data_IF_621552476443
#
_entry.id   IF_621552476443
#
_cell.length_a   1.000
_cell.length_b   1.000
_cell.length_c   1.000
_cell.angle_alpha   90.00
_cell.angle_beta   90.00
_cell.angle_gamma   90.00
#
_symmetry.space_group_name_H-M   'P 1'
#
loop_
_entity.id
_entity.type
_entity.pdbx_description
1 polymer ?
#
# COMPACT_ATOMS: atom_id res chain seq x y z
N UNK A 1 31.16 -18.74 -6.78
CA UNK A 1 30.55 -18.59 -5.06
C UNK A 1 29.78 -16.76 -4.70
N UNK A 2 30.58 -15.51 -5.01
CA UNK A 2 30.86 -14.37 -5.48
C UNK A 2 29.44 -14.01 -6.03
N UNK A 3 28.83 -14.71 -6.79
CA UNK A 3 27.46 -14.51 -8.20
C UNK A 3 26.31 -14.60 -7.23
N UNK A 4 26.13 -16.14 -6.93
CA UNK A 4 25.23 -16.19 -6.03
C UNK A 4 24.75 -15.28 -4.96
N UNK A 5 25.68 -14.58 -4.49
CA UNK A 5 25.30 -13.79 -2.94
C UNK A 5 24.88 -12.48 -3.84
N UNK A 6 25.51 -11.98 -4.77
CA UNK A 6 24.01 -11.18 -5.56
C UNK A 6 22.95 -11.35 -5.36
N UNK A 7 22.60 -12.37 -6.21
CA UNK A 7 21.59 -13.18 -6.58
C UNK A 7 21.02 -13.49 -5.45
N UNK A 8 20.89 -13.85 -4.20
CA UNK A 8 20.62 -13.67 -3.10
C UNK A 8 20.30 -11.83 -2.68
N UNK A 9 21.12 -11.35 -2.50
CA UNK A 9 20.79 -9.88 -2.38
C UNK A 9 19.49 -9.17 -3.14
N UNK A 10 19.83 -9.31 -4.41
CA UNK A 10 18.69 -8.86 -5.44
C UNK A 10 17.39 -9.63 -4.65
N UNK A 11 17.25 -10.61 -4.89
CA UNK A 11 16.41 -10.95 -4.22
C UNK A 11 15.99 -10.35 -3.00
N UNK A 12 16.71 -10.41 -1.81
CA UNK A 12 16.21 -9.96 -1.02
C UNK A 12 15.66 -8.88 -1.03
N UNK A 13 16.08 -7.48 -1.61
CA UNK A 13 15.88 -6.51 -2.02
C UNK A 13 14.32 -6.16 -2.48
N UNK A 14 14.02 -7.35 -3.31
CA UNK A 14 12.57 -7.20 -4.05
C UNK A 14 11.46 -7.34 -2.86
N UNK A 15 11.95 -8.52 -1.99
CA UNK A 15 10.96 -9.02 -0.76
C UNK A 15 11.17 -7.89 0.45
N UNK A 16 12.07 -6.91 0.47
CA UNK A 16 11.76 -5.89 0.72
C UNK A 16 10.60 -4.32 0.64
N UNK A 17 11.05 -4.47 -0.92
CA UNK A 17 9.88 -3.54 -1.60
C UNK A 17 8.02 -3.93 -1.22
N UNK A 18 8.04 -5.39 -0.98
CA UNK A 18 6.54 -6.04 -0.89
C UNK A 18 6.34 -5.51 0.54
N UNK A 19 7.18 -5.32 1.65
CA UNK A 19 6.74 -5.19 2.95
C UNK A 19 6.62 -3.65 3.51
N UNK A 20 7.04 -2.63 2.69
CA UNK A 20 6.68 -1.48 2.98
C UNK A 20 4.86 -1.12 2.26
N UNK A 21 3.83 -2.25 2.99
CA UNK A 21 2.70 -1.34 3.01
C UNK A 21 2.91 -1.41 4.42
N UNK A 22 2.93 0.30 4.94
CA UNK A 22 1.89 0.84 5.73
C UNK A 22 1.99 0.44 7.02
N UNK A 23 2.48 1.04 7.93
CA UNK A 23 2.29 1.24 9.27
C UNK A 23 1.04 1.88 9.79
N UNK A 24 -0.47 1.90 9.72
CA UNK A 24 -1.15 2.72 9.68
C UNK A 24 -1.31 2.94 11.44
N UNK A 25 -0.39 3.78 11.84
CA UNK A 25 -1.05 4.60 12.98
C UNK A 25 -2.15 5.13 12.72
N UNK A 26 -3.43 4.86 13.04
CA UNK A 26 -4.50 5.90 12.92
C UNK A 26 -4.36 7.08 13.78
N UNK A 27 -4.10 8.04 12.56
CA UNK A 27 -3.60 9.37 13.46
C UNK A 27 -5.08 10.30 12.28
N UNK A 28 -6.58 10.45 13.26
CA UNK A 28 -7.32 11.51 12.55
C UNK A 28 -6.61 12.85 12.30
N UNK A 29 -6.65 13.30 11.29
CA UNK A 29 -6.16 14.85 10.73
C UNK A 29 -6.63 15.47 11.48
N UNK A 30 -5.58 16.86 11.08
CA UNK A 30 -6.21 17.49 12.39
C UNK A 30 -7.44 18.71 12.27
N UNK A 31 -7.76 18.96 11.14
CA UNK A 31 -9.34 19.43 10.80
C UNK A 31 -10.04 18.19 11.29
N UNK A 32 -10.41 17.34 11.31
CA UNK A 32 -11.36 16.25 11.95
C UNK A 32 -11.48 16.85 14.14
N UNK A 33 -10.43 16.89 14.17
CA UNK A 33 -10.08 17.02 15.62
C UNK A 33 -10.78 18.44 15.75
N UNK A 34 -10.84 19.44 15.11
CA UNK A 34 -11.36 20.77 15.07
C UNK A 34 -13.08 20.47 15.30
N UNK A 35 -13.44 19.86 13.99
CA UNK A 35 -14.68 19.61 14.03
C UNK A 35 -15.09 18.43 15.45
N UNK A 36 -14.71 17.69 16.05
CA UNK A 36 -14.99 17.03 17.19
C UNK A 36 -15.08 18.05 17.94
N UNK A 37 -14.05 18.56 18.20
CA UNK A 37 -13.96 19.71 19.63
C UNK A 37 -15.01 20.67 19.26
N UNK A 38 -15.50 20.72 18.03
CA UNK A 38 -16.72 21.92 17.83
C UNK A 38 -18.06 20.61 18.01
N UNK A 39 -18.34 20.05 17.32
CA UNK A 39 -19.45 19.48 17.39
C UNK A 39 -19.98 18.14 19.14
N UNK A 40 -18.24 17.95 19.82
CA UNK A 40 -18.56 16.66 20.92
C UNK A 40 -17.38 17.47 22.07
N UNK A 41 -17.74 18.51 22.45
CA UNK A 41 -17.14 19.11 24.33
C UNK A 41 -17.00 18.54 25.12
N UNK A 42 -17.98 17.38 25.24
CA UNK A 42 -18.00 16.47 26.37
C UNK A 42 -17.09 15.27 26.36
N UNK A 43 -16.93 14.55 25.09
CA UNK A 43 -16.15 13.11 24.86
C UNK A 43 -15.46 13.12 23.42
N UNK A 44 -14.20 12.90 23.68
CA UNK A 44 -12.73 12.88 22.63
C UNK A 44 -12.80 11.80 21.52
N UNK A 45 -13.04 11.84 20.31
CA UNK A 45 -13.05 10.64 19.61
C UNK A 45 -11.13 9.95 20.10
N UNK A 46 -10.30 10.49 20.68
CA UNK A 46 -9.30 10.17 21.09
C UNK A 46 -9.39 8.87 22.30
N UNK A 47 -10.45 9.54 23.15
CA UNK A 47 -9.86 8.27 24.09
C UNK A 47 -11.18 6.98 24.39
N UNK A 48 -12.67 7.39 23.61
CA UNK A 48 -13.36 6.08 23.71
C UNK A 48 -14.43 6.26 22.03
N UNK A 49 -13.48 4.96 21.52
CA UNK A 49 -13.71 5.17 20.11
C UNK A 49 -15.27 4.42 19.83
N UNK A 50 -15.72 3.22 21.37
CA UNK A 50 -17.42 2.96 21.55
C UNK A 50 -18.24 4.13 21.64
N UNK A 51 -18.32 5.22 22.26
CA UNK A 51 -18.93 6.35 22.75
C UNK A 51 -19.24 7.07 21.19
N UNK A 52 -18.81 6.79 20.12
CA UNK A 52 -18.41 7.72 18.98
C UNK A 52 -19.88 7.26 18.31
N UNK A 53 -19.90 5.94 18.41
CA UNK A 53 -21.18 4.97 17.85
C UNK A 53 -22.40 5.17 18.69
N UNK A 54 -22.60 5.47 19.85
CA UNK A 54 -23.25 5.47 20.69
C UNK A 54 -24.83 5.85 20.21
N UNK A 55 -24.90 6.81 19.03
CA UNK A 55 -25.92 7.10 18.71
C UNK A 55 -25.82 7.69 16.97
N UNK A 56 -26.47 7.09 16.61
CA UNK A 56 -26.90 6.81 14.91
C UNK A 56 -26.63 8.58 14.38
N UNK A 57 -26.76 9.40 14.81
CA UNK A 57 -26.83 10.84 14.28
C UNK A 57 -25.22 11.25 14.71
N UNK A 58 -24.73 10.85 14.92
CA UNK A 58 -23.51 12.01 15.89
C UNK A 58 -22.34 11.30 14.74
N UNK A 59 -22.14 10.36 14.21
CA UNK A 59 -21.46 9.99 12.91
C UNK A 59 -21.93 11.27 11.83
N UNK A 60 -22.91 11.22 11.69
CA UNK A 60 -23.52 12.02 10.31
C UNK A 60 -23.37 13.70 10.20
N UNK A 61 -23.33 14.22 11.43
CA UNK A 61 -22.99 15.54 12.06
C UNK A 61 -21.29 15.42 11.91
N UNK A 62 -20.56 14.61 12.44
CA UNK A 62 -19.34 14.88 12.56
C UNK A 62 -18.74 15.12 10.51
N UNK A 63 -19.43 13.69 9.79
CA UNK A 63 -19.12 13.95 8.54
C UNK A 63 -19.57 14.88 7.45
N UNK A 64 -20.71 15.54 8.11
CA UNK A 64 -21.32 16.64 7.84
C UNK A 64 -20.16 18.14 7.68
N UNK A 65 -19.64 18.24 9.05
CA UNK A 65 -18.44 19.26 9.94
C UNK A 65 -17.34 18.95 8.29
N UNK A 66 -16.76 17.72 8.33
CA UNK A 66 -15.74 17.64 7.51
C UNK A 66 -15.64 17.96 5.98
N UNK A 67 -16.83 17.48 5.56
CA UNK A 67 -17.53 17.49 4.44
C UNK A 67 -17.61 18.74 3.64
N UNK A 68 -17.82 20.10 4.92
CA UNK A 68 -17.56 21.55 5.13
C UNK A 68 -16.41 22.45 5.02
N UNK A 69 -15.68 21.58 5.84
CA UNK A 69 -14.23 22.38 6.03
C UNK A 69 -13.19 22.08 5.85
N UNK A 70 -13.36 20.62 5.98
CA UNK A 70 -11.82 19.63 5.58
C UNK A 70 -11.61 19.08 3.87
N UNK A 71 -10.64 18.73 3.62
CA UNK A 71 -10.25 18.39 2.22
C UNK A 71 -10.82 17.23 2.02
N UNK A 72 -10.86 16.87 0.68
CA UNK A 72 -12.12 15.35 0.40
C UNK A 72 -10.78 14.30 0.99
N UNK A 73 -9.46 14.45 1.15
CA UNK A 73 -8.95 13.69 1.04
C UNK A 73 -8.81 13.06 2.56
N UNK A 74 -8.95 13.94 3.49
CA UNK A 74 -9.66 13.70 4.76
C UNK A 74 -10.79 13.12 5.45
N UNK A 75 -11.82 13.55 4.37
CA UNK A 75 -13.07 13.18 4.21
C UNK A 75 -13.05 11.78 4.23
N UNK A 76 -12.11 11.23 2.85
CA UNK A 76 -12.35 9.69 2.74
C UNK A 76 -11.42 9.08 3.64
N UNK A 77 -9.88 9.57 4.24
CA UNK A 77 -9.32 8.92 5.37
C UNK A 77 -10.45 8.78 6.64
N UNK A 78 -10.90 9.54 6.64
CA UNK A 78 -11.83 9.96 8.05
C UNK A 78 -13.04 9.11 8.15
N UNK A 79 -14.09 8.59 6.91
CA UNK A 79 -14.83 7.72 6.52
C UNK A 79 -14.41 6.18 6.70
N UNK A 80 -13.10 5.93 6.66
CA UNK A 80 -12.64 4.86 6.12
C UNK A 80 -11.95 4.07 7.70
N UNK A 81 -11.57 5.21 8.05
CA UNK A 81 -11.45 4.77 9.62
C UNK A 81 -12.15 4.58 10.59
N UNK A 82 -13.48 5.40 10.50
CA UNK A 82 -14.66 5.35 11.07
C UNK A 82 -15.35 4.12 10.29
N UNK A 83 -15.43 3.47 9.13
CA UNK A 83 -16.01 2.19 9.17
C UNK A 83 -15.54 1.14 9.50
N UNK A 84 -13.84 0.85 9.62
CA UNK A 84 -12.73 0.56 10.66
C UNK A 84 -13.16 0.01 11.89
N UNK A 85 -13.43 1.00 12.63
CA UNK A 85 -13.93 1.06 14.30
C UNK A 85 -15.00 0.38 14.65
N UNK A 86 -16.04 0.85 14.00
CA UNK A 86 -17.06 0.12 14.18
C UNK A 86 -17.66 -0.86 13.25
N UNK A 87 -16.68 -1.41 12.72
CA UNK A 87 -16.76 -3.29 12.04
C UNK A 87 -17.59 -3.09 10.51
N UNK A 88 -18.55 -1.38 10.34
CA UNK A 88 -18.96 -1.69 9.32
C UNK A 88 -17.55 -2.43 8.23
N UNK A 89 -18.32 -2.66 7.08
CA UNK A 89 -17.35 -3.70 6.12
C UNK A 89 -17.09 -2.89 5.00
N UNK A 90 -15.71 -1.77 5.41
CA UNK A 90 -15.50 -0.81 4.34
C UNK A 90 -15.36 -1.42 3.08
N UNK A 91 -16.14 -0.62 1.62
CA UNK A 91 -15.73 -0.76 1.06
C UNK A 91 -14.34 -0.67 0.00
N UNK A 92 -13.80 -1.65 -0.57
CA UNK A 92 -12.96 -1.99 -0.40
C UNK A 92 -12.60 -1.10 -1.85
N UNK A 93 -11.58 -0.37 -1.46
CA UNK A 93 -11.29 0.96 -2.32
C UNK A 93 -10.34 0.05 -3.47
N UNK A 94 -10.16 0.53 -4.83
CA UNK A 94 -8.96 0.10 -5.77
C UNK A 94 -8.22 -0.60 -4.88
N UNK A 95 -7.69 -1.79 -5.14
CA UNK A 95 -6.33 -2.29 -4.53
C UNK A 95 -5.15 -1.54 -5.55
N UNK A 96 -4.12 -1.03 -4.61
CA UNK A 96 -3.24 -0.72 -4.76
C UNK A 96 -2.25 -1.19 -6.12
N UNK A 97 -2.04 -2.59 -5.81
CA UNK A 97 -1.95 -3.49 -6.51
C UNK A 97 -2.90 -4.44 -7.43
N UNK A 98 -3.24 -4.05 -9.01
CA UNK A 98 -3.90 -4.94 -9.79
C UNK A 98 -3.65 -6.54 -9.91
N UNK A 99 -4.00 -7.61 -9.57
CA UNK A 99 -3.61 -8.89 -9.70
C UNK A 99 -3.17 -8.89 -11.21
N UNK A 100 -4.10 -8.23 -12.02
CA UNK A 100 -3.71 -8.48 -13.04
C UNK A 100 -1.93 -8.18 -13.61
N UNK A 101 -1.27 -6.99 -12.87
CA UNK A 101 0.02 -6.44 -12.98
C UNK A 101 0.94 -7.32 -12.22
N UNK A 102 0.39 -8.07 -11.11
CA UNK A 102 1.34 -8.79 -9.86
C UNK A 102 1.87 -9.87 -11.02
N UNK A 103 0.85 -10.62 -11.37
CA UNK A 103 1.21 -12.06 -11.83
C UNK A 103 2.01 -12.22 -12.93
N UNK A 104 2.23 -11.33 -14.14
CA UNK A 104 3.32 -11.24 -15.41
C UNK A 104 4.51 -10.64 -14.12
N UNK A 105 4.55 -9.76 -13.88
CA UNK A 105 5.65 -9.50 -12.80
C UNK A 105 6.53 -10.43 -12.02
N UNK A 106 5.63 -11.27 -11.04
CA UNK A 106 6.20 -12.41 -10.97
C UNK A 106 6.73 -13.47 -11.89
N UNK A 107 6.28 -13.38 -12.85
CA UNK A 107 6.56 -15.03 -14.20
C UNK A 107 7.65 -14.07 -14.42
N UNK A 108 7.98 -13.42 -14.72
CA UNK A 108 8.61 -12.45 -15.51
C UNK A 108 10.35 -12.22 -14.54
N UNK A 109 9.77 -12.12 -13.62
CA UNK A 109 11.62 -12.20 -12.21
C UNK A 109 11.76 -13.75 -12.28
N UNK A 110 10.81 -14.44 -12.62
CA UNK A 110 11.24 -16.25 -12.43
C UNK A 110 12.14 -16.33 -14.06
N UNK A 111 11.59 -16.12 -14.51
CA UNK A 111 12.65 -16.78 -16.06
C UNK A 111 13.50 -15.56 -16.23
N UNK A 112 13.65 -14.39 -15.92
CA UNK A 112 14.97 -13.40 -15.86
C UNK A 112 15.73 -14.26 -15.23
N UNK A 113 15.55 -14.60 -13.81
CA UNK A 113 16.87 -15.34 -12.79
C UNK A 113 17.02 -16.11 -13.41
N UNK A 114 16.05 -17.57 -13.79
CA UNK A 114 16.51 -18.82 -14.57
C UNK A 114 17.51 -18.73 -15.58
N UNK A 115 17.37 -17.55 -16.33
CA UNK A 115 18.12 -17.33 -17.96
C UNK A 115 19.56 -16.44 -17.22
N UNK A 116 19.47 -15.84 -15.59
CA UNK A 116 21.12 -15.08 -15.77
C UNK A 116 21.82 -16.05 -14.70
N UNK A 117 21.53 -17.47 -14.44
CA UNK A 117 21.64 -18.31 -13.91
C UNK A 117 22.44 -19.04 -14.45
N UNK A 118 21.21 -19.76 -16.32
CA UNK A 118 21.69 -20.34 -17.22
C UNK A 118 23.16 -19.82 -17.79
N UNK A 119 22.97 -18.92 -18.29
CA UNK A 119 24.18 -17.72 -18.84
C UNK A 119 25.47 -18.14 -17.70
N UNK A 120 25.51 -17.69 -16.47
CA UNK A 120 26.44 -17.72 -15.87
C UNK A 120 27.11 -18.89 -15.49
N UNK A 121 26.25 -20.27 -15.88
CA UNK A 121 26.57 -21.01 -15.74
C UNK A 121 27.61 -21.88 -17.08
N UNK A 122 27.70 -20.76 -18.11
CA UNK A 122 28.05 -21.25 -19.36
C UNK A 122 27.25 -22.38 -20.27
N UNK A 123 26.48 -22.64 -19.92
CA UNK A 123 25.46 -23.60 -20.61
C UNK A 123 24.74 -23.34 -21.75
N UNK A 124 24.92 -21.60 -22.30
CA UNK A 124 24.13 -21.26 -23.08
C UNK A 124 25.09 -20.50 -24.02
N UNK A 125 26.78 -20.68 -24.47
CA UNK A 125 27.55 -19.69 -25.06
C UNK A 125 27.57 -18.56 -24.65
N UNK A 126 28.15 -17.65 -25.43
CA UNK A 126 28.47 -15.73 -24.72
C UNK A 126 27.23 -14.59 -24.68
N UNK A 127 27.60 -14.14 -24.02
CA UNK A 127 26.62 -12.55 -23.86
C UNK A 127 26.03 -12.54 -25.39
N UNK A 128 24.65 -12.13 -25.82
CA UNK A 128 24.19 -12.11 -26.91
C UNK A 128 23.58 -10.62 -26.58
N UNK A 129 23.26 -9.79 -27.85
CA UNK A 129 22.46 -8.59 -27.68
C UNK A 129 21.35 -8.90 -27.34
N UNK A 130 20.49 -10.26 -27.45
CA UNK A 130 19.30 -10.41 -26.90
C UNK A 130 19.15 -10.62 -25.05
N UNK A 131 20.23 -10.54 -24.71
CA UNK A 131 20.40 -10.67 -23.22
C UNK A 131 20.17 -9.56 -22.75
N UNK A 132 20.65 -8.76 -23.84
CA UNK A 132 21.07 -6.88 -22.92
C UNK A 132 19.27 -6.62 -23.06
N UNK A 133 18.65 -6.84 -24.44
CA UNK A 133 17.09 -6.29 -24.60
C UNK A 133 16.47 -6.34 -23.42
N UNK A 134 16.67 -7.69 -22.96
CA UNK A 134 15.83 -8.12 -21.86
C UNK A 134 15.94 -7.46 -20.71
N UNK A 135 17.46 -7.42 -20.36
CA UNK A 135 17.30 -6.61 -18.77
C UNK A 135 17.17 -5.16 -18.97
N UNK A 136 17.35 -4.69 -20.39
CA UNK A 136 16.68 -3.21 -20.18
C UNK A 136 15.49 -3.28 -19.96
N UNK A 137 14.95 -4.32 -20.58
CA UNK A 137 13.04 -4.53 -20.71
C UNK A 137 12.59 -4.35 -19.36
N UNK A 138 13.02 -5.91 -18.73
CA UNK A 138 12.76 -6.06 -16.83
C UNK A 138 12.82 -4.60 -16.43
N UNK A 139 14.17 -4.16 -16.25
CA UNK A 139 14.67 -2.89 -15.78
C UNK A 139 13.73 -1.63 -15.59
N UNK A 140 13.27 -1.34 -16.97
CA UNK A 140 12.30 -0.52 -17.48
C UNK A 140 10.61 -0.66 -16.82
N UNK A 141 10.66 -1.92 -16.94
CA UNK A 141 9.29 -2.73 -16.03
C UNK A 141 9.03 -2.17 -14.21
N UNK A 142 10.63 -2.41 -14.02
CA UNK A 142 10.58 -2.20 -12.40
C UNK A 142 10.59 -1.23 -12.18
N UNK A 143 10.62 -0.05 -12.61
CA UNK A 143 11.02 1.22 -12.51
C UNK A 143 9.04 2.31 -13.12
#
# INVERSE_FOLDING_TARGET
MRLHLFFFAVLALLVLVIQAAESDKVLFPSCVITCDSELFSNCSVSNDTSWFWASGSRPMAMLDCIETNCTTKEFFTTKRLYEKECGITPHKGPSVVDAATLFPLILASFFFVLRIIAKSSGLTGGWGLDDYTIIISYVSVSV
#
